data_IF_555206949712
#
_entry.id   IF_555206949712
#
_cell.length_a   1.000
_cell.length_b   1.000
_cell.length_c   1.000
_cell.angle_alpha   90.00
_cell.angle_beta   90.00
_cell.angle_gamma   90.00
#
_symmetry.space_group_name_H-M   'P 1'
#
loop_
_entity.id
_entity.type
_entity.pdbx_description
1 polymer ?
#
# COMPACT_ATOMS: atom_id res chain seq x y z
N UNK A 1 -8.76 -12.68 8.68
CA UNK A 1 -9.75 -12.86 7.31
C UNK A 1 -8.70 -12.90 6.55
N UNK A 2 -8.19 -12.42 5.92
CA UNK A 2 -7.64 -12.57 4.69
C UNK A 2 -6.34 -14.27 4.40
N UNK A 3 -6.06 -14.44 5.92
CA UNK A 3 -5.49 -15.81 5.60
C UNK A 3 -6.41 -16.65 4.95
N UNK A 4 -7.80 -16.65 5.44
CA UNK A 4 -8.69 -17.79 5.88
C UNK A 4 -9.39 -17.84 3.92
N UNK A 5 -8.98 -16.98 3.36
CA UNK A 5 -10.09 -16.45 2.07
C UNK A 5 -8.71 -15.18 1.17
N UNK A 6 -7.66 -15.66 1.14
CA UNK A 6 -6.57 -15.25 0.57
C UNK A 6 -7.26 -14.72 -1.21
N UNK A 7 -7.18 -15.98 -2.21
CA UNK A 7 -7.66 -15.37 -3.33
C UNK A 7 -8.82 -14.40 -3.56
N UNK A 8 -9.66 -14.27 -2.29
CA UNK A 8 -10.77 -13.61 -2.87
C UNK A 8 -10.38 -11.97 -1.70
N UNK A 9 -9.52 -12.09 -1.18
CA UNK A 9 -9.12 -10.89 -0.53
C UNK A 9 -7.95 -10.33 -1.18
N UNK A 10 -8.66 -9.14 -1.71
CA UNK A 10 -8.30 -8.22 -2.87
C UNK A 10 -7.55 -6.68 -2.47
N UNK A 11 -6.36 -6.72 -2.64
CA UNK A 11 -4.90 -5.43 -2.01
C UNK A 11 -4.33 -4.79 -3.32
N UNK A 12 -4.04 -3.83 -2.94
CA UNK A 12 -3.26 -3.48 -4.10
C UNK A 12 -3.60 -2.61 -5.45
N UNK A 13 -4.80 -2.88 -5.40
CA UNK A 13 -5.82 -2.54 -6.56
C UNK A 13 -4.63 -0.82 -6.98
N UNK A 14 -4.62 -0.05 -6.30
CA UNK A 14 -3.98 1.31 -6.49
C UNK A 14 -2.98 0.96 -8.09
N UNK A 15 -2.13 -0.37 -7.73
CA UNK A 15 -0.98 -0.89 -8.45
C UNK A 15 -1.61 -1.16 -9.96
N UNK A 16 -3.39 -1.55 -10.33
CA UNK A 16 -3.74 -1.90 -11.39
C UNK A 16 -4.37 -0.96 -12.21
N UNK A 17 -4.72 0.36 -11.32
CA UNK A 17 -5.59 1.36 -11.91
C UNK A 17 -4.95 2.26 -12.78
N UNK A 18 -5.88 2.43 -13.76
CA UNK A 18 -5.20 3.07 -15.38
C UNK A 18 -3.92 2.69 -16.16
N UNK A 19 -4.38 1.72 -15.41
CA UNK A 19 -3.13 0.76 -16.56
C UNK A 19 -3.83 -0.69 -17.66
N UNK A 20 -2.73 -0.95 -18.23
CA UNK A 20 -3.42 -1.87 -19.72
C UNK A 20 -2.58 -2.81 -18.65
N UNK A 21 -3.20 -4.46 -19.02
CA UNK A 21 -2.73 -5.80 -19.10
C UNK A 21 -1.91 -6.45 -19.12
N UNK A 22 -1.16 -6.06 -20.24
CA UNK A 22 0.17 -6.35 -20.77
C UNK A 22 1.22 -4.96 -20.30
N UNK A 23 0.92 -4.44 -19.37
CA UNK A 23 1.47 -3.66 -19.09
C UNK A 23 2.98 -4.33 -18.24
N UNK A 24 4.25 -4.50 -18.58
CA UNK A 24 5.68 -5.21 -17.83
C UNK A 24 5.41 -5.33 -16.12
N UNK A 25 5.01 -4.08 -15.66
CA UNK A 25 4.96 -4.13 -14.05
C UNK A 25 3.93 -4.81 -13.64
N UNK A 26 2.51 -4.80 -14.21
CA UNK A 26 1.54 -5.60 -13.83
C UNK A 26 1.84 -7.07 -13.90
N UNK A 27 2.37 -7.73 -15.03
CA UNK A 27 2.87 -8.85 -15.26
C UNK A 27 3.59 -9.14 -14.23
N UNK A 28 4.66 -8.75 -13.80
CA UNK A 28 6.16 -8.71 -12.58
C UNK A 28 4.65 -8.84 -11.37
N UNK A 29 3.88 -7.89 -11.00
CA UNK A 29 3.17 -7.56 -9.88
C UNK A 29 1.82 -8.99 -10.12
N UNK A 30 1.22 -9.63 -10.37
CA UNK A 30 0.57 -10.13 -10.92
C UNK A 30 0.99 -11.62 -10.26
N UNK A 31 2.70 -12.19 -9.96
CA UNK A 31 3.09 -13.12 -9.74
C UNK A 31 2.92 -13.06 -8.19
N UNK A 32 2.57 -12.14 -7.34
CA UNK A 32 3.31 -12.26 -6.45
C UNK A 32 2.14 -11.51 -5.37
N UNK A 33 0.61 -11.86 -6.26
CA UNK A 33 -0.95 -12.12 -5.67
C UNK A 33 -1.32 -13.01 -5.63
N UNK A 34 -2.05 -13.24 -4.50
CA UNK A 34 -3.24 -14.53 -4.18
C UNK A 34 -4.11 -14.45 -5.18
N UNK A 35 -4.89 -13.57 -5.71
CA UNK A 35 -6.47 -13.26 -5.96
C UNK A 35 -5.84 -13.39 -7.98
N UNK A 36 -6.41 -13.66 -8.66
CA UNK A 36 -6.72 -13.30 -9.94
C UNK A 36 -6.71 -12.20 -10.65
N UNK A 37 -6.04 -12.20 -11.64
CA UNK A 37 -6.07 -10.67 -12.66
C UNK A 37 -6.20 -11.42 -14.10
N UNK A 38 -7.22 -10.97 -14.69
CA UNK A 38 -8.07 -11.58 -16.03
C UNK A 38 -7.01 -10.33 -17.05
N UNK A 39 -7.42 -10.32 -18.61
CA UNK A 39 -7.37 -9.27 -19.11
C UNK A 39 -9.13 -9.05 -19.94
N UNK A 40 -9.50 -8.32 -19.97
CA UNK A 40 -10.81 -7.91 -20.09
C UNK A 40 -10.99 -6.94 -21.59
N UNK A 41 -10.55 -6.96 -22.55
CA UNK A 41 -10.21 -6.18 -24.08
C UNK A 41 -9.02 -5.57 -23.36
N UNK A 42 -8.23 -6.16 -23.17
CA UNK A 42 -6.39 -5.66 -22.87
C UNK A 42 -6.66 -4.83 -21.57
N UNK A 43 -8.02 -4.25 -20.84
CA UNK A 43 -8.02 -3.89 -19.44
C UNK A 43 -7.69 -4.99 -18.22
N UNK A 44 -6.67 -5.02 -16.94
CA UNK A 44 -6.80 -5.84 -16.38
C UNK A 44 -8.26 -6.00 -15.56
N UNK A 45 -8.53 -6.73 -15.27
CA UNK A 45 -9.75 -7.12 -14.09
C UNK A 45 -9.32 -8.11 -12.98
N UNK A 46 -9.80 -7.80 -11.86
CA UNK A 46 -9.68 -8.67 -10.95
C UNK A 46 -10.89 -10.03 -10.71
N UNK A 47 -10.48 -10.93 -10.56
CA UNK A 47 -11.44 -12.32 -10.80
C UNK A 47 -11.40 -12.60 -9.43
N UNK A 48 -12.65 -12.85 -8.76
CA UNK A 48 -13.18 -13.14 -7.11
C UNK A 48 -14.01 -13.94 -6.97
N UNK A 49 -14.32 -15.14 -6.63
CA UNK A 49 -15.53 -16.08 -6.34
C UNK A 49 -16.54 -14.53 -5.07
N UNK A 50 -17.36 -14.44 -5.34
CA UNK A 50 -18.63 -13.92 -4.74
C UNK A 50 -20.05 -14.50 -3.97
N UNK A 51 -20.46 -14.88 -3.18
CA UNK A 51 -21.19 -15.50 -2.81
C UNK A 51 -21.46 -16.81 -3.73
N UNK A 52 -20.83 -17.64 -4.24
CA UNK A 52 -20.86 -19.24 -5.02
C UNK A 52 -20.45 -18.64 -6.43
N UNK A 53 -20.26 -17.56 -6.98
CA UNK A 53 -20.63 -16.66 -8.19
C UNK A 53 -19.22 -16.19 -8.68
N UNK A 54 -18.32 -16.71 -9.94
CA UNK A 54 -17.53 -15.56 -10.34
C UNK A 54 -17.88 -14.34 -10.41
N UNK A 55 -17.09 -13.60 -10.42
CA UNK A 55 -17.63 -12.11 -10.50
C UNK A 55 -15.60 -11.20 -11.16
N UNK A 56 -16.22 -10.31 -11.67
CA UNK A 56 -14.63 -9.43 -12.48
C UNK A 56 -15.16 -8.27 -11.83
N UNK A 57 -14.31 -7.51 -11.43
CA UNK A 57 -13.96 -6.19 -10.99
C UNK A 57 -12.92 -5.63 -11.26
N UNK A 58 -13.22 -4.13 -12.29
CA UNK A 58 -12.50 -3.29 -12.38
C UNK A 58 -11.76 -2.70 -11.11
N UNK A 59 -10.18 -2.36 -11.51
CA UNK A 59 -10.00 -1.75 -10.39
C UNK A 59 -10.28 -0.55 -9.93
N UNK A 60 -10.58 0.45 -10.56
CA UNK A 60 -11.68 1.28 -10.07
C UNK A 60 -13.04 1.07 -9.02
N UNK A 61 -13.64 -0.13 -9.65
CA UNK A 61 -14.12 -0.38 -8.73
C UNK A 61 -13.84 -1.22 -6.92
N UNK A 62 -13.28 -1.73 -7.25
CA UNK A 62 -12.52 -1.98 -6.14
C UNK A 62 -11.68 -0.54 -5.04
N UNK A 63 -11.34 0.26 -5.83
CA UNK A 63 -11.03 1.44 -5.19
C UNK A 63 -12.33 2.37 -4.70
N UNK A 64 -13.18 1.91 -5.39
CA UNK A 64 -14.45 2.54 -5.10
C UNK A 64 -15.25 2.07 -3.92
N UNK A 65 -14.72 0.90 -3.87
CA UNK A 65 -15.16 0.34 -2.45
C UNK A 65 -14.66 0.53 -0.70
N UNK A 66 -13.14 1.25 -1.38
CA UNK A 66 -12.36 1.67 -0.43
C UNK A 66 -12.87 2.87 0.08
N UNK A 67 -12.97 3.78 -1.39
CA UNK A 67 -13.46 5.05 -0.70
C UNK A 67 -14.65 5.45 -0.43
N UNK A 68 -16.17 3.88 -0.63
CA UNK A 68 -17.33 4.05 0.11
C UNK A 68 -17.08 3.77 1.48
N UNK A 69 -15.63 3.28 1.92
CA UNK A 69 -15.47 2.63 3.39
C UNK A 69 -15.40 4.09 4.23
N UNK A 70 -14.31 4.91 3.26
CA UNK A 70 -14.05 5.78 3.92
C UNK A 70 -15.22 7.29 3.98
N UNK A 71 -15.65 7.12 2.87
CA UNK A 71 -17.05 8.33 3.44
C UNK A 71 -17.94 7.24 3.80
N UNK A 72 -18.23 6.32 4.35
CA UNK A 72 -19.23 6.05 5.60
C UNK A 72 -17.73 6.25 6.75
N UNK A 73 -17.18 6.20 7.05
CA UNK A 73 -16.57 6.71 7.88
C UNK A 73 -16.03 8.11 8.44
N UNK A 74 -16.29 9.34 7.50
CA UNK A 74 -16.51 10.32 7.72
C UNK A 74 -17.85 10.81 8.15
N UNK A 75 -19.01 10.19 7.44
CA UNK A 75 -20.37 10.38 7.81
C UNK A 75 -20.92 9.90 9.23
N UNK A 76 -20.07 9.15 9.45
CA UNK A 76 -20.07 8.49 11.18
C UNK A 76 -19.80 9.48 11.83
N UNK A 77 -18.42 10.07 11.66
CA UNK A 77 -17.93 11.54 12.65
C UNK A 77 -18.59 12.78 12.32
N UNK A 78 -19.06 12.61 11.37
CA UNK A 78 -19.81 13.88 11.24
C UNK A 78 -21.11 14.04 11.63
N UNK A 79 -21.97 12.88 11.35
CA UNK A 79 -23.38 12.85 11.51
C UNK A 79 -24.10 13.10 10.16
N UNK A 80 -23.84 13.32 9.21
CA UNK A 80 -24.57 13.62 7.93
C UNK A 80 -23.99 12.86 6.99
N UNK A 81 -24.38 13.02 5.43
CA UNK A 81 -24.31 12.62 4.15
C UNK A 81 -22.78 13.68 4.27
N UNK A 82 -21.84 13.02 3.18
CA UNK A 82 -20.53 13.20 3.05
C UNK A 82 -20.71 13.19 1.13
N UNK A 83 -20.54 14.56 0.53
CA UNK A 83 -21.07 14.47 -1.04
C UNK A 83 -19.96 14.51 -1.82
N UNK A 84 -19.33 15.56 -1.19
CA UNK A 84 -17.71 16.18 -2.03
C UNK A 84 -16.55 15.54 -1.59
N UNK A 85 -15.73 15.77 -2.30
CA UNK A 85 -14.44 14.79 -1.88
C UNK A 85 -12.93 15.48 -2.89
N UNK A 86 -12.21 15.90 -2.17
CA UNK A 86 -10.70 15.80 -3.12
C UNK A 86 -10.14 14.59 -2.76
N UNK A 87 -9.39 14.02 -3.67
CA UNK A 87 -9.23 13.10 -3.86
C UNK A 87 -7.72 12.70 -4.51
N UNK A 88 -6.31 12.48 -3.32
CA UNK A 88 -4.71 12.38 -3.95
C UNK A 88 -4.52 11.42 -4.60
N UNK A 89 -3.80 11.57 -5.78
CA UNK A 89 -2.46 10.45 -6.55
C UNK A 89 -1.19 10.76 -6.24
N UNK A 90 -0.74 9.96 -6.79
CA UNK A 90 1.13 10.36 -6.88
C UNK A 90 1.24 10.75 -8.25
N UNK A 91 1.94 12.08 -7.80
CA UNK A 91 2.59 13.03 -8.98
C UNK A 91 2.90 12.42 -10.24
N UNK A 92 3.70 11.47 -10.20
CA UNK A 92 3.64 10.66 -11.70
C UNK A 92 2.91 9.98 -12.44
N UNK A 93 1.32 9.61 -11.74
CA UNK A 93 0.34 9.40 -12.28
C UNK A 93 -0.16 9.85 -13.98
N UNK A 94 -0.14 8.88 -14.84
CA UNK A 94 -0.47 10.06 -16.26
C UNK A 94 -1.94 9.82 -15.98
N UNK A 95 -2.16 10.60 -16.76
CA UNK A 95 -3.97 11.03 -17.36
C UNK A 95 -4.86 10.08 -17.55
N UNK A 96 -4.24 8.67 -17.92
CA UNK A 96 -5.58 7.62 -17.67
C UNK A 96 -5.52 7.01 -16.04
N UNK A 97 -4.64 6.99 -15.03
CA UNK A 97 -4.83 6.81 -13.77
C UNK A 97 -5.49 7.45 -13.17
N UNK A 98 -5.27 9.16 -13.24
CA UNK A 98 -6.32 10.18 -12.77
C UNK A 98 -7.80 9.66 -12.94
N UNK A 99 -8.01 9.88 -14.15
CA UNK A 99 -9.54 9.89 -14.63
C UNK A 99 -10.17 8.72 -14.29
N UNK A 100 -8.81 7.19 -14.29
CA UNK A 100 -10.06 5.95 -13.78
C UNK A 100 -9.83 6.35 -11.71
N UNK A 101 -9.02 7.25 -10.96
CA UNK A 101 -9.36 7.48 -9.53
C UNK A 101 -10.20 8.28 -9.80
N UNK A 102 -10.53 9.36 -10.51
CA UNK A 102 -11.65 10.34 -10.55
C UNK A 102 -13.53 9.14 -10.50
N UNK A 103 -13.15 8.73 -11.18
CA UNK A 103 -13.95 7.29 -11.68
C UNK A 103 -14.40 6.28 -10.24
N UNK A 104 -13.38 5.99 -9.90
CA UNK A 104 -13.40 5.11 -8.40
C UNK A 104 -14.28 6.17 -7.68
N UNK A 105 -13.87 7.27 -7.46
CA UNK A 105 -14.93 8.61 -6.82
C UNK A 105 -16.04 8.49 -7.23
N UNK A 106 -16.51 8.74 -8.11
CA UNK A 106 -17.45 8.93 -8.77
C UNK A 106 -18.74 7.11 -8.54
N UNK A 107 -17.64 6.66 -8.75
CA UNK A 107 -18.64 5.11 -8.46
C UNK A 107 -18.80 4.96 -6.82
N UNK A 108 -18.21 5.75 -6.15
CA UNK A 108 -18.46 5.83 -4.65
C UNK A 108 -19.40 6.93 -4.19
N UNK A 109 -20.16 7.62 -5.14
CA UNK A 109 -21.16 8.30 -4.85
C UNK A 109 -20.77 9.83 -4.35
N UNK A 110 -19.34 10.28 -4.96
CA UNK A 110 -18.67 11.57 -4.36
C UNK A 110 -18.20 12.67 -5.73
N UNK A 111 -18.80 13.26 -5.44
CA UNK A 111 -18.56 14.53 -6.56
C UNK A 111 -17.02 14.89 -6.66
N UNK A 112 -16.17 14.71 -6.93
CA UNK A 112 -14.55 14.54 -6.80
C UNK A 112 -14.08 15.83 -7.96
N UNK A 113 -14.96 16.69 -6.78
CA UNK A 113 -14.37 18.63 -6.83
C UNK A 113 -12.37 18.92 -7.64
N UNK A 114 -11.75 17.81 -6.73
CA UNK A 114 -10.64 17.99 -7.35
C UNK A 114 -9.30 16.73 -7.19
N UNK A 115 -8.52 16.56 -8.21
CA UNK A 115 -7.78 15.11 -7.64
C UNK A 115 -6.13 15.93 -7.87
N UNK A 116 -5.52 15.84 -6.44
CA UNK A 116 -4.79 16.80 -5.73
C UNK A 116 -3.41 15.85 -6.12
N UNK A 117 -1.97 16.01 -6.54
CA UNK A 117 -0.96 14.99 -6.01
C UNK A 117 -0.68 15.47 -4.62
N UNK A 118 -0.30 14.08 -4.31
CA UNK A 118 0.33 13.31 -2.95
C UNK A 118 1.10 14.06 -1.84
N UNK A 119 2.02 14.44 -3.05
CA UNK A 119 3.45 15.97 -2.23
C UNK A 119 2.80 17.24 -2.38
N UNK A 120 1.38 17.48 -3.35
CA UNK A 120 1.13 18.92 -2.98
C UNK A 120 0.49 19.11 -1.73
N UNK A 121 -0.05 17.81 -1.55
CA UNK A 121 -1.14 17.82 -0.43
C UNK A 121 -0.25 17.45 1.16
N UNK A 122 0.57 17.12 0.89
CA UNK A 122 1.46 16.96 1.89
C UNK A 122 2.17 18.32 1.95
N UNK A 123 2.72 18.92 1.17
CA UNK A 123 3.07 19.97 1.22
C UNK A 123 1.76 22.16 1.83
N UNK A 124 0.75 21.38 1.07
CA UNK A 124 -0.07 22.07 1.69
C UNK A 124 -0.05 21.85 3.26
N UNK A 125 -0.12 20.84 3.72
CA UNK A 125 -0.67 20.10 5.36
C UNK A 125 0.56 20.83 6.24
N UNK A 126 1.83 20.81 5.34
CA UNK A 126 3.02 21.09 5.93
C UNK A 126 3.37 22.86 6.28
N UNK A 127 2.87 23.71 5.06
CA UNK A 127 2.77 25.02 4.83
C UNK A 127 1.41 26.08 5.42
N UNK A 128 0.10 25.21 5.48
CA UNK A 128 -0.80 26.19 6.11
C UNK A 128 -0.04 26.83 7.65
N UNK A 129 0.32 26.35 8.00
CA UNK A 129 0.56 27.38 9.68
C UNK A 129 1.90 27.78 9.89
N UNK A 130 2.59 27.96 8.33
CA UNK A 130 3.83 28.40 8.75
C UNK A 130 3.73 29.91 7.63
N UNK A 131 4.15 31.16 8.08
CA UNK A 131 4.06 32.35 7.52
C UNK A 131 4.98 32.43 7.12
N UNK A 132 5.25 31.37 5.69
CA UNK A 132 6.21 31.16 4.71
C UNK A 132 6.68 32.53 4.18
N UNK A 133 7.57 33.56 4.10
CA UNK A 133 8.50 34.83 3.78
C UNK A 133 9.19 34.24 2.45
N UNK A 134 8.73 34.76 1.27
CA UNK A 134 9.49 34.64 0.29
C UNK A 134 9.78 33.16 -0.55
N UNK A 135 10.23 32.76 -1.67
CA UNK A 135 10.45 30.94 -2.53
C UNK A 135 11.51 30.38 -1.44
N UNK A 136 10.42 29.31 -1.06
CA UNK A 136 11.07 28.05 -0.60
C UNK A 136 11.11 26.78 -1.55
N UNK A 137 12.50 26.20 -1.59
CA UNK A 137 12.39 24.65 -2.19
C UNK A 137 12.07 23.89 -1.45
N UNK A 138 11.50 22.91 -1.23
CA UNK A 138 10.61 22.23 -0.29
C UNK A 138 10.77 20.77 -1.11
N UNK A 139 11.81 19.98 0.38
CA UNK A 139 11.70 18.19 -0.98
C UNK A 139 11.00 17.55 0.18
N UNK A 140 10.09 16.56 -0.40
CA UNK A 140 8.69 15.68 -0.04
C UNK A 140 9.56 14.33 0.01
N UNK A 141 9.59 13.15 1.10
CA UNK A 141 10.06 12.05 0.91
C UNK A 141 9.12 11.31 1.59
N UNK A 142 8.35 10.65 0.71
CA UNK A 142 7.29 9.62 0.33
C UNK A 142 7.44 8.16 0.90
N UNK A 143 7.57 7.69 1.43
CA UNK A 143 8.12 5.98 1.49
C UNK A 143 6.25 5.60 2.27
N UNK A 144 5.55 4.90 1.62
CA UNK A 144 4.52 4.34 1.90
C UNK A 144 4.72 2.40 2.21
N UNK A 145 3.53 2.07 2.47
CA UNK A 145 3.65 0.50 2.15
C UNK A 145 4.25 -0.28 0.96
N UNK A 146 4.53 0.50 0.20
CA UNK A 146 4.46 0.03 -1.74
C UNK A 146 5.09 0.67 -2.54
N UNK A 147 4.99 1.92 -2.25
CA UNK A 147 5.43 3.07 -3.35
C UNK A 147 6.45 4.25 -2.71
N UNK A 148 7.74 4.27 -3.26
CA UNK A 148 8.17 5.51 -2.78
C UNK A 148 8.64 6.82 -3.81
N UNK A 149 8.42 7.84 -3.45
CA UNK A 149 8.83 9.10 -4.36
C UNK A 149 8.81 10.19 -3.08
N UNK A 150 9.77 10.53 -4.10
CA UNK A 150 10.33 11.87 -4.10
C UNK A 150 10.17 13.14 -4.81
N UNK A 151 9.73 14.08 -4.25
CA UNK A 151 9.39 15.27 -5.03
C UNK A 151 9.59 16.68 -4.24
N UNK A 152 10.52 17.13 -5.21
CA UNK A 152 10.95 18.52 -4.69
C UNK A 152 9.62 20.13 -5.56
N UNK A 153 9.61 20.40 -4.68
CA UNK A 153 8.21 21.31 -4.61
C UNK A 153 9.15 22.99 -4.35
N UNK A 154 8.75 23.91 -5.40
CA UNK A 154 8.18 25.54 -4.99
C UNK A 154 7.16 25.97 -4.30
N UNK A 155 7.35 26.91 -3.24
CA UNK A 155 6.60 27.26 -2.00
C UNK A 155 6.68 28.76 -2.60
N UNK A 156 5.62 29.47 -2.70
CA UNK A 156 5.88 31.01 -2.62
C UNK A 156 4.71 31.28 -1.55
N UNK A 157 4.89 33.03 -1.84
CA UNK A 157 3.86 33.78 -0.87
C UNK A 157 2.54 33.72 -1.97
N UNK A 158 1.65 32.98 -0.90
CA UNK A 158 0.04 33.07 -1.41
C UNK A 158 -0.14 31.66 -2.22
N UNK A 159 0.19 30.47 -1.39
CA UNK A 159 0.32 29.39 -1.83
C UNK A 159 0.19 28.41 -3.00
N UNK A 160 1.06 29.08 -4.07
CA UNK A 160 1.39 28.55 -5.24
C UNK A 160 1.91 27.46 -4.60
N UNK A 161 1.81 26.33 -5.32
CA UNK A 161 2.56 24.98 -5.04
C UNK A 161 2.84 25.12 -6.72
N UNK A 162 4.53 24.83 -6.74
CA UNK A 162 4.92 24.04 -8.07
C UNK A 162 5.75 22.88 -8.18
N UNK A 163 5.43 21.78 -8.43
CA UNK A 163 6.49 20.69 -8.65
C UNK A 163 7.20 20.87 -9.76
N UNK A 164 8.90 21.07 -9.17
CA UNK A 164 9.73 21.16 -9.53
C UNK A 164 10.22 19.45 -10.28
N UNK A 165 10.76 18.73 -10.15
CA UNK A 165 10.95 17.53 -10.24
C UNK A 165 10.18 16.18 -9.10
N UNK A 166 9.94 15.29 -9.61
CA UNK A 166 9.40 13.86 -9.15
C UNK A 166 10.62 13.10 -9.73
N UNK A 167 11.01 11.67 -8.41
CA UNK A 167 11.45 10.93 -8.66
C UNK A 167 10.74 9.59 -7.80
N UNK A 168 11.20 8.51 -7.94
CA UNK A 168 10.76 7.54 -6.94
C UNK A 168 10.74 6.13 -7.42
N UNK A 169 10.70 5.52 -6.75
CA UNK A 169 10.17 3.46 -6.74
C UNK A 169 8.76 3.08 -6.77
N UNK A 170 7.77 3.12 -7.79
CA UNK A 170 6.44 2.53 -7.54
C UNK A 170 6.41 0.91 -7.10
N UNK A 171 7.46 0.48 -6.55
CA UNK A 171 7.74 -0.87 -6.36
C UNK A 171 8.44 -1.08 -5.23
N UNK A 172 8.88 0.30 -4.16
CA UNK A 172 9.50 0.08 -3.21
C UNK A 172 8.66 0.31 -2.17
N UNK A 173 8.42 -0.27 -0.87
CA UNK A 173 8.08 0.29 0.20
C UNK A 173 8.17 -0.74 1.75
N UNK A 174 7.18 -0.21 2.54
CA UNK A 174 6.98 -1.29 3.94
C UNK A 174 6.97 -2.55 3.92
N UNK A 175 6.27 -2.98 2.59
CA UNK A 175 6.06 -4.37 2.58
C UNK A 175 7.39 -5.25 1.95
N UNK A 176 8.33 -4.64 1.57
CA UNK A 176 9.48 -4.75 0.85
C UNK A 176 10.54 -5.02 2.54
N UNK A 177 10.35 -4.42 3.37
CA UNK A 177 10.95 -4.31 4.57
C UNK A 177 10.79 -5.49 5.63
N UNK A 178 9.17 -5.79 5.45
CA UNK A 178 8.72 -7.37 5.55
C UNK A 178 8.78 -8.31 5.50
N UNK A 179 9.10 -8.16 3.76
CA UNK A 179 9.29 -9.84 2.85
C UNK A 179 10.45 -9.96 3.74
N UNK A 180 11.63 -8.86 3.71
CA UNK A 180 13.54 -9.27 4.46
C UNK A 180 12.85 -9.91 5.20
N UNK A 181 12.44 -9.79 6.74
CA UNK A 181 12.45 -9.78 7.65
C UNK A 181 11.59 -11.48 8.29
N UNK A 182 10.29 -11.70 7.09
CA UNK A 182 9.41 -12.80 6.68
C UNK A 182 10.85 -13.98 6.08
N UNK A 183 11.72 -13.76 5.11
CA UNK A 183 12.83 -14.56 4.93
C UNK A 183 13.15 -14.59 5.62
N UNK A 184 14.27 -14.27 6.35
CA UNK A 184 14.68 -14.16 7.57
C UNK A 184 14.52 -15.26 8.76
N UNK A 185 12.91 -14.74 9.15
CA UNK A 185 12.33 -15.69 10.24
C UNK A 185 12.16 -16.80 9.58
N UNK A 186 11.94 -17.41 8.05
CA UNK A 186 11.22 -18.75 7.38
C UNK A 186 12.84 -19.15 7.96
N UNK A 187 13.64 -18.74 7.27
CA UNK A 187 15.05 -19.45 7.03
C UNK A 187 15.53 -19.58 8.58
N UNK A 188 15.47 -19.08 9.59
CA UNK A 188 15.89 -19.20 10.91
C UNK A 188 14.81 -20.22 11.28
N UNK A 189 13.49 -20.07 11.04
CA UNK A 189 12.27 -21.46 11.48
C UNK A 189 13.04 -22.67 10.66
N UNK A 190 13.54 -22.43 9.71
CA UNK A 190 13.90 -23.98 8.72
C UNK A 190 15.29 -24.62 9.75
N UNK A 191 16.47 -23.78 10.11
CA UNK A 191 17.58 -23.94 10.73
C UNK A 191 17.36 -24.34 12.34
N UNK A 192 16.59 -23.75 12.78
CA UNK A 192 15.88 -24.58 14.32
C UNK A 192 15.49 -26.10 14.34
N UNK A 193 14.27 -25.87 13.52
CA UNK A 193 12.85 -27.16 13.62
C UNK A 193 13.17 -27.87 12.15
N UNK A 194 14.13 -28.02 11.15
CA UNK A 194 14.21 -28.41 9.98
C UNK A 194 12.90 -28.43 9.50
N UNK A 195 12.05 -27.78 9.31
CA UNK A 195 10.72 -27.67 8.80
C UNK A 195 10.87 -26.69 8.02
N UNK A 196 10.00 -26.67 6.65
CA UNK A 196 10.17 -25.57 5.75
C UNK A 196 8.69 -25.03 5.32
N UNK A 197 8.41 -23.70 6.27
CA UNK A 197 6.99 -23.10 6.40
C UNK A 197 6.93 -22.31 5.29
N UNK A 198 7.58 -21.96 4.05
CA UNK A 198 7.38 -21.67 2.87
C UNK A 198 6.08 -22.34 1.66
N UNK A 199 6.07 -23.65 1.41
CA UNK A 199 4.85 -24.29 1.58
C UNK A 199 3.78 -24.22 2.17
N UNK A 200 3.72 -23.74 3.44
CA UNK A 200 1.89 -23.19 4.02
C UNK A 200 2.04 -22.11 4.09
N UNK A 201 0.87 -21.58 3.14
CA UNK A 201 0.60 -19.95 2.81
C UNK A 201 0.25 -19.41 4.30
N UNK A 202 -0.67 -20.60 4.91
CA UNK A 202 -1.29 -20.03 6.28
C UNK A 202 -0.26 -19.75 7.58
N UNK A 203 0.88 -20.40 7.43
CA UNK A 203 1.84 -20.59 8.36
C UNK A 203 3.04 -19.16 7.83
N UNK A 204 2.88 -18.95 6.82
CA UNK A 204 3.88 -17.43 6.05
C UNK A 204 2.79 -16.77 6.38
N UNK A 205 1.50 -16.33 6.25
CA UNK A 205 0.88 -14.85 6.44
C UNK A 205 0.90 -14.98 7.99
N UNK A 206 0.87 -15.88 9.00
CA UNK A 206 0.60 -15.73 10.34
C UNK A 206 2.31 -14.58 10.63
N UNK A 207 3.08 -15.29 10.02
CA UNK A 207 4.49 -15.19 10.44
C UNK A 207 4.55 -13.68 9.67
N UNK A 208 4.07 -13.18 8.64
CA UNK A 208 4.13 -11.79 7.98
C UNK A 208 3.48 -10.87 9.11
N UNK A 209 2.53 -11.43 9.20
CA UNK A 209 1.75 -10.22 10.48
C UNK A 209 2.32 -10.13 11.41
N UNK A 210 3.16 -11.16 11.86
CA UNK A 210 4.14 -10.80 13.03
C UNK A 210 5.12 -9.82 12.52
N UNK A 211 5.80 -10.02 11.74
CA UNK A 211 6.74 -9.36 11.18
C UNK A 211 6.48 -8.18 11.30
N UNK A 212 5.19 -7.72 10.43
CA UNK A 212 5.06 -6.10 10.48
C UNK A 212 4.92 -5.62 11.70
N UNK A 213 4.03 -6.59 12.77
CA UNK A 213 4.25 -5.99 14.31
C UNK A 213 5.42 -5.70 14.53
N UNK A 214 6.62 -6.36 14.52
CA UNK A 214 7.78 -5.98 15.40
C UNK A 214 8.60 -5.38 14.17
N UNK A 215 8.49 -4.98 13.48
CA UNK A 215 8.64 -3.83 12.56
C UNK A 215 8.41 -2.55 12.79
N UNK A 216 7.15 -2.63 13.16
CA UNK A 216 6.49 -1.41 13.80
C UNK A 216 6.78 -1.00 15.18
N UNK A 217 7.18 -2.30 16.35
CA UNK A 217 7.99 -2.28 17.51
C UNK A 217 9.43 -1.58 17.17
N UNK A 218 10.12 -2.10 15.69
CA UNK A 218 11.43 -1.22 15.89
C UNK A 218 11.77 -0.36 15.30
N UNK A 219 10.57 1.00 15.25
CA UNK A 219 10.46 2.29 15.06
C UNK A 219 10.67 2.79 16.37
N UNK A 220 10.31 2.41 17.51
CA UNK A 220 10.38 3.16 18.74
C UNK A 220 11.64 2.29 20.02
N UNK A 221 11.24 1.04 19.61
CA UNK A 221 12.46 0.05 20.50
C UNK A 221 13.68 -0.34 19.62
N UNK A 222 14.73 -0.82 20.74
CA UNK A 222 15.89 -1.96 20.05
C UNK A 222 15.86 -3.31 19.92
N UNK A 223 15.02 -3.59 20.32
CA UNK A 223 14.07 -4.99 20.38
C UNK A 223 12.58 -5.34 20.08
N UNK A 224 12.41 -6.29 19.00
CA UNK A 224 11.06 -6.74 19.21
C UNK A 224 10.46 -8.45 19.77
N UNK A 225 9.91 -8.82 20.43
CA UNK A 225 9.65 -10.15 20.25
C UNK A 225 8.85 -10.60 19.31
N UNK A 226 8.94 -12.12 18.98
CA UNK A 226 7.98 -12.23 17.65
C UNK A 226 7.40 -13.65 19.11
N UNK A 227 5.86 -13.93 18.50
CA UNK A 227 5.36 -15.39 19.66
C UNK A 227 4.61 -15.41 18.73
N UNK A 228 4.76 -17.05 18.07
CA UNK A 228 3.61 -17.28 17.27
C UNK A 228 3.24 -18.74 17.64
N UNK A 229 2.13 -19.07 18.62
CA UNK A 229 1.96 -20.63 19.06
C UNK A 229 1.49 -21.13 17.66
N UNK A 230 1.61 -22.74 18.18
CA UNK A 230 1.76 -23.61 16.80
C UNK A 230 1.56 -22.98 15.56
N UNK A 231 2.65 -22.14 14.85
CA UNK A 231 3.05 -21.66 13.71
C UNK A 231 3.03 -22.70 12.62
N UNK A 232 3.53 -24.05 13.16
CA UNK A 232 3.96 -24.54 11.15
C UNK A 232 3.78 -26.30 12.54
N UNK A 233 2.88 -27.05 12.22
CA UNK A 233 2.80 -28.59 12.43
C UNK A 233 3.01 -29.04 14.07
N UNK A 234 2.13 -27.86 14.77
CA UNK A 234 2.48 -27.89 15.90
C UNK A 234 3.58 -27.03 16.81
N UNK A 235 4.08 -26.75 15.92
CA UNK A 235 5.66 -26.15 16.84
C UNK A 235 5.55 -24.72 16.68
N UNK A 236 5.77 -24.67 17.90
CA UNK A 236 5.33 -22.89 18.77
C UNK A 236 6.91 -22.23 18.26
N UNK A 237 6.67 -20.77 17.69
CA UNK A 237 7.58 -20.09 17.25
C UNK A 237 7.77 -18.87 18.35
N UNK A 238 8.91 -18.85 18.87
CA UNK A 238 9.37 -17.76 20.13
C UNK A 238 10.62 -17.45 19.44
N UNK A 239 10.92 -16.12 19.22
CA UNK A 239 12.47 -15.36 18.82
C UNK A 239 12.36 -14.25 19.44
N UNK A 240 13.30 -13.33 18.85
CA UNK A 240 13.24 -12.11 18.87
C UNK A 240 14.47 -11.37 17.64
N UNK A 241 13.73 -10.31 17.21
CA UNK A 241 14.51 -9.55 16.69
C UNK A 241 15.09 -8.00 17.00
N UNK A 242 16.57 -7.57 16.85
CA UNK A 242 17.16 -6.60 16.90
C UNK A 242 17.18 -5.41 15.56
N UNK A 243 16.42 -4.21 16.21
CA UNK A 243 17.03 -3.23 15.39
C UNK A 243 17.41 -3.21 14.15
N UNK A 244 19.03 -3.36 14.68
CA UNK A 244 20.55 -2.89 13.72
C UNK A 244 20.52 -4.65 12.95
N UNK A 245 19.87 -5.49 13.17
CA UNK A 245 19.48 -6.82 12.43
C UNK A 245 18.48 -6.09 11.42
N UNK A 246 17.14 -5.57 11.81
CA UNK A 246 16.15 -5.22 10.92
C UNK A 246 16.93 -4.49 9.87
N UNK A 247 17.86 -3.19 10.09
CA UNK A 247 18.24 -2.38 9.78
C UNK A 247 19.76 -2.90 8.33
N UNK A 248 20.45 -4.05 8.95
CA UNK A 248 21.35 -4.95 8.20
C UNK A 248 20.28 -5.70 7.11
N UNK A 249 19.48 -6.26 7.39
CA UNK A 249 18.33 -7.06 6.24
C UNK A 249 17.65 -6.29 5.21
N UNK A 250 17.80 -5.18 5.34
CA UNK A 250 17.46 -3.94 4.88
C UNK A 250 18.43 -2.73 3.41
N UNK A 251 19.88 -2.85 4.05
CA UNK A 251 20.53 -2.49 4.42
C UNK A 251 20.91 -1.77 2.32
N UNK A 252 20.78 -2.41 1.78
CA UNK A 252 20.31 -2.14 -0.16
C UNK A 252 19.33 -1.35 -0.58
N UNK A 253 17.92 -1.32 0.52
CA UNK A 253 16.80 -0.88 -0.10
C UNK A 253 16.66 0.29 0.70
#
# INVERSE_FOLDING_TARGET
QVAMNPQNSVFDAKRLIGRKFDDPKIQSDMKHWPFKVISDFGKPKILVEFKGENKTFAPEEISSMVLTKMKETAEAYLGGPVKDAVITVPAYFNDSQRQATKDAGAIAGLNVLRIINEPTAAALAYGLDKNLKGERNVLIFDLGGGTFDVSILTIDEGSLFEVRATAGDTHLGGEDFDNRLVNHLADEFKRKYRKDICSNPRALRRLRTAAERAKRTLSSSTEANIEIDALYEGIDYYTKVSRARFEELCSDL
#
